data_IF_846897590101
#
_entry.id   IF_846897590101
#
_cell.length_a   1.000
_cell.length_b   1.000
_cell.length_c   1.000
_cell.angle_alpha   90.00
_cell.angle_beta   90.00
_cell.angle_gamma   90.00
#
_symmetry.space_group_name_H-M   'P 1'
#
loop_
_entity.id
_entity.type
_entity.pdbx_description
1 polymer ?
#
# COMPACT_ATOMS: atom_id res chain seq x y z
N UNK A 1 12.08 -25.70 19.17
CA UNK A 1 11.38 -24.64 18.15
C UNK A 1 12.22 -23.44 17.96
N UNK A 2 12.31 -22.67 16.97
CA UNK A 2 12.46 -21.69 16.42
C UNK A 2 11.90 -20.52 16.50
N UNK A 3 12.31 -19.23 16.90
CA UNK A 3 11.44 -18.13 17.47
C UNK A 3 11.59 -17.20 16.26
N UNK A 4 10.56 -16.71 16.41
CA UNK A 4 10.51 -16.03 15.33
C UNK A 4 9.22 -15.31 15.51
N UNK A 5 8.78 -14.41 14.68
CA UNK A 5 7.15 -13.24 14.67
C UNK A 5 6.12 -13.95 14.90
N UNK A 6 5.53 -14.52 16.06
CA UNK A 6 4.22 -14.79 16.57
C UNK A 6 3.22 -15.01 15.45
N UNK A 7 3.09 -14.51 14.61
CA UNK A 7 1.61 -13.60 13.93
C UNK A 7 2.75 -14.44 12.55
N UNK A 8 3.60 -15.09 12.16
CA UNK A 8 3.91 -15.92 11.27
C UNK A 8 3.43 -17.09 10.93
N UNK A 9 3.07 -17.64 12.07
CA UNK A 9 2.63 -18.93 12.56
C UNK A 9 0.70 -18.68 11.90
N UNK A 10 0.10 -17.60 11.75
CA UNK A 10 -0.88 -17.93 11.03
C UNK A 10 -1.43 -16.96 9.94
N UNK A 11 -0.41 -16.01 9.50
CA UNK A 11 -0.09 -15.19 8.36
C UNK A 11 1.10 -15.59 7.93
N UNK A 12 1.06 -16.32 6.98
CA UNK A 12 2.35 -16.91 6.26
C UNK A 12 3.23 -15.47 5.32
N UNK A 13 4.38 -14.74 6.07
CA UNK A 13 4.80 -13.77 5.21
C UNK A 13 5.12 -14.36 3.67
N UNK A 14 4.93 -15.06 3.15
CA UNK A 14 5.31 -15.49 1.70
C UNK A 14 5.49 -17.09 1.75
N UNK A 15 5.64 -17.72 0.67
CA UNK A 15 6.07 -19.39 0.03
C UNK A 15 7.89 -19.31 0.64
N UNK A 16 8.02 -20.27 1.03
CA UNK A 16 9.24 -20.80 0.39
C UNK A 16 9.77 -21.24 -1.24
N UNK A 17 10.62 -20.89 -1.84
CA UNK A 17 11.03 -21.04 -2.78
C UNK A 17 10.75 -22.34 -3.43
N UNK A 18 10.27 -23.11 -4.33
CA UNK A 18 10.04 -24.37 -4.71
C UNK A 18 11.15 -25.17 -4.64
N UNK A 19 12.33 -24.59 -5.12
CA UNK A 19 14.00 -24.92 -5.67
C UNK A 19 14.49 -25.32 -3.96
N UNK A 20 14.33 -24.74 -2.83
CA UNK A 20 14.86 -24.57 -1.81
C UNK A 20 14.10 -26.21 -1.39
N UNK A 21 12.96 -26.44 -1.50
CA UNK A 21 12.25 -27.90 -1.29
C UNK A 21 13.02 -29.22 -1.72
N UNK A 22 13.58 -28.74 -2.47
CA UNK A 22 14.07 -29.93 -3.54
C UNK A 22 15.44 -30.33 -2.74
N UNK A 23 16.29 -29.23 -2.23
CA UNK A 23 17.03 -29.21 -1.27
C UNK A 23 17.20 -29.78 -0.07
N UNK A 24 16.06 -29.90 0.54
CA UNK A 24 15.46 -29.85 1.99
C UNK A 24 15.36 -31.56 1.40
N UNK A 25 15.05 -31.87 0.74
CA UNK A 25 14.02 -33.69 0.11
C UNK A 25 15.57 -34.15 0.20
N UNK A 26 16.86 -33.64 -0.65
CA UNK A 26 18.11 -34.55 -0.95
C UNK A 26 19.09 -34.62 0.16
N UNK A 27 18.48 -33.32 1.27
CA UNK A 27 18.89 -33.38 2.84
C UNK A 27 18.66 -34.93 3.48
N UNK A 28 17.05 -34.60 3.61
CA UNK A 28 16.39 -35.74 3.88
C UNK A 28 16.68 -37.76 3.44
N UNK A 29 16.89 -37.85 2.16
CA UNK A 29 17.42 -38.31 2.00
C UNK A 29 18.69 -39.19 2.16
N UNK A 30 19.60 -38.08 2.40
CA UNK A 30 21.16 -38.59 3.36
C UNK A 30 20.92 -38.86 4.37
N UNK A 31 20.06 -38.05 5.59
CA UNK A 31 19.86 -38.48 6.80
C UNK A 31 18.82 -39.80 6.77
N UNK A 32 18.52 -40.17 5.55
CA UNK A 32 17.53 -41.55 5.89
C UNK A 32 17.88 -43.11 5.63
N UNK A 33 19.13 -42.43 4.56
CA UNK A 33 20.14 -43.32 4.52
C UNK A 33 20.98 -44.20 5.71
N UNK A 34 21.04 -43.59 6.76
CA UNK A 34 22.06 -43.68 7.69
C UNK A 34 21.19 -44.48 8.91
N UNK A 35 19.81 -44.95 8.94
CA UNK A 35 18.97 -45.69 9.79
C UNK A 35 17.67 -46.38 8.73
N UNK A 36 16.55 -46.54 9.56
CA UNK A 36 15.45 -47.19 8.91
C UNK A 36 14.90 -45.88 8.43
N UNK A 37 15.25 -45.64 6.66
CA UNK A 37 14.76 -45.21 5.87
C UNK A 37 13.11 -44.73 6.26
N UNK A 38 12.19 -45.72 6.29
CA UNK A 38 11.10 -45.27 6.24
C UNK A 38 10.64 -44.26 7.28
N UNK A 39 11.44 -44.69 9.10
CA UNK A 39 10.58 -44.51 10.11
C UNK A 39 11.58 -42.67 9.93
N UNK A 40 12.44 -42.20 9.48
CA UNK A 40 13.30 -40.95 9.04
C UNK A 40 12.04 -40.16 8.45
N UNK A 41 11.55 -40.84 7.30
CA UNK A 41 11.03 -40.32 6.29
C UNK A 41 9.66 -40.06 6.81
N UNK A 42 8.79 -40.62 7.66
CA UNK A 42 7.55 -40.56 8.42
C UNK A 42 7.73 -39.05 9.28
N UNK A 43 8.58 -39.67 10.06
CA UNK A 43 9.14 -38.29 10.81
C UNK A 43 9.13 -37.09 10.17
N UNK A 44 10.29 -36.41 9.06
CA UNK A 44 9.92 -35.52 8.37
C UNK A 44 9.08 -35.05 8.22
N UNK A 45 7.44 -35.99 7.58
CA UNK A 45 6.47 -36.04 7.24
C UNK A 45 5.72 -35.53 8.00
N UNK A 46 5.73 -36.10 9.25
CA UNK A 46 4.51 -35.72 10.46
C UNK A 46 5.00 -33.97 10.45
N UNK A 47 6.69 -33.78 10.91
CA UNK A 47 6.58 -32.32 11.21
C UNK A 47 6.34 -31.22 10.19
N UNK A 48 6.29 -32.07 8.74
CA UNK A 48 5.54 -30.82 7.61
C UNK A 48 4.38 -31.03 7.79
N UNK A 49 3.39 -31.80 8.45
CA UNK A 49 2.06 -31.35 8.76
C UNK A 49 1.25 -32.91 8.00
N UNK A 50 2.00 -33.68 7.24
CA UNK A 50 1.24 -35.10 7.07
C UNK A 50 0.65 -35.39 8.20
N UNK A 51 -0.23 -36.32 7.57
CA UNK A 51 -1.10 -37.53 8.38
C UNK A 51 -1.56 -38.88 8.32
N UNK A 52 -0.95 -39.87 9.25
CA UNK A 52 -1.04 -41.20 9.31
C UNK A 52 0.37 -41.47 8.74
N UNK A 53 0.45 -43.09 9.10
CA UNK A 53 1.75 -43.29 8.58
C UNK A 53 1.27 -44.11 7.02
N UNK A 54 2.36 -43.74 6.10
CA UNK A 54 2.20 -44.68 4.87
C UNK A 54 2.29 -46.28 4.55
N UNK A 55 1.28 -46.63 4.03
CA UNK A 55 1.15 -48.31 3.89
C UNK A 55 2.88 -49.17 3.33
N UNK A 56 3.96 -48.29 2.74
CA UNK A 56 4.71 -48.88 2.14
C UNK A 56 6.03 -47.74 2.42
N UNK A 57 7.07 -47.62 1.96
CA UNK A 57 8.12 -46.61 1.69
C UNK A 57 8.41 -45.87 1.00
N UNK A 58 7.48 -46.37 -0.48
CA UNK A 58 7.11 -45.84 -2.00
C UNK A 58 6.33 -44.48 -1.97
N UNK A 59 4.87 -44.91 -1.08
CA UNK A 59 4.34 -43.91 -0.55
C UNK A 59 4.58 -42.78 0.64
N UNK A 60 5.95 -43.57 1.41
CA UNK A 60 6.07 -42.40 2.57
C UNK A 60 7.14 -41.59 1.87
N UNK A 61 7.88 -41.80 0.64
CA UNK A 61 8.67 -40.56 0.04
C UNK A 61 7.44 -39.87 -0.84
N UNK A 62 6.50 -39.95 -1.41
CA UNK A 62 5.44 -39.56 -2.17
C UNK A 62 4.74 -38.53 -1.07
N UNK A 63 4.41 -39.39 0.34
CA UNK A 63 3.50 -38.34 1.16
C UNK A 63 4.55 -37.62 1.79
N UNK A 64 5.75 -37.54 2.00
CA UNK A 64 6.44 -36.39 2.39
C UNK A 64 6.62 -35.84 1.37
N UNK A 65 7.21 -35.45 0.19
CA UNK A 65 6.88 -35.07 -1.32
C UNK A 65 5.67 -33.77 -1.07
N UNK A 66 4.64 -34.04 -1.15
CA UNK A 66 3.11 -33.88 -0.69
C UNK A 66 2.75 -33.32 0.32
N UNK A 67 3.55 -33.68 1.41
CA UNK A 67 3.54 -32.46 2.66
C UNK A 67 4.42 -31.83 2.81
N UNK A 68 5.73 -31.64 1.97
CA UNK A 68 6.87 -30.40 1.75
C UNK A 68 6.38 -29.50 0.96
N UNK A 69 5.52 -29.79 -0.42
CA UNK A 69 4.91 -28.80 -0.89
C UNK A 69 3.48 -28.18 -0.72
N UNK A 70 2.99 -28.33 0.19
CA UNK A 70 1.73 -27.76 1.23
C UNK A 70 2.30 -27.22 2.58
N UNK A 71 3.22 -27.60 3.14
CA UNK A 71 3.87 -26.49 4.11
C UNK A 71 5.10 -25.19 3.72
N UNK A 72 4.98 -25.37 2.31
CA UNK A 72 6.00 -24.48 1.16
C UNK A 72 5.38 -22.91 1.59
N UNK A 73 3.89 -22.87 1.45
CA UNK A 73 2.97 -21.99 1.37
C UNK A 73 3.48 -21.10 3.02
N UNK A 74 4.44 -21.82 3.67
CA UNK A 74 4.38 -20.74 4.39
C UNK A 74 6.23 -21.01 5.16
N UNK A 75 6.73 -20.00 4.71
CA UNK A 75 8.52 -20.43 4.48
C UNK A 75 8.70 -20.29 6.03
N UNK A 76 8.56 -19.74 6.98
CA UNK A 76 9.13 -19.98 8.57
C UNK A 76 8.60 -21.03 8.97
N UNK A 77 7.51 -21.54 8.95
CA UNK A 77 7.11 -23.06 9.20
C UNK A 77 7.66 -23.96 8.69
N UNK A 78 7.73 -23.97 7.50
CA UNK A 78 8.63 -24.62 6.57
C UNK A 78 10.15 -25.44 6.87
N UNK A 79 10.77 -23.90 7.28
CA UNK A 79 12.23 -23.83 7.70
C UNK A 79 12.03 -24.14 9.32
N UNK A 80 11.37 -23.95 10.16
CA UNK A 80 11.56 -24.34 11.47
C UNK A 80 11.07 -26.11 11.28
N UNK A 81 10.03 -26.38 10.43
CA UNK A 81 9.62 -27.92 10.76
C UNK A 81 11.13 -28.94 10.03
N UNK A 82 12.09 -28.60 9.12
CA UNK A 82 13.25 -29.30 9.01
C UNK A 82 14.08 -28.92 9.83
N UNK A 83 14.35 -28.07 10.35
CA UNK A 83 15.57 -27.51 11.32
C UNK A 83 14.98 -28.54 12.71
N UNK A 84 14.16 -28.38 12.99
CA UNK A 84 13.60 -29.47 14.22
C UNK A 84 14.33 -30.64 14.30
N UNK A 85 13.25 -31.28 13.24
CA UNK A 85 13.63 -33.03 12.52
C UNK A 85 15.04 -33.02 12.47
N UNK A 86 15.75 -32.12 12.44
CA UNK A 86 17.77 -32.44 12.06
C UNK A 86 18.26 -32.43 13.43
N UNK A 87 17.36 -31.27 14.54
CA UNK A 87 18.19 -31.55 15.64
C UNK A 87 17.87 -32.67 16.71
N UNK A 88 16.30 -33.03 16.48
CA UNK A 88 15.62 -34.70 16.60
C UNK A 88 17.05 -35.83 16.67
N UNK A 89 17.01 -35.59 15.14
CA UNK A 89 18.05 -36.59 14.35
C UNK A 89 19.37 -36.64 15.00
N UNK A 90 20.14 -35.55 14.98
CA UNK A 90 21.22 -34.99 15.70
C UNK A 90 21.28 -35.62 17.60
N UNK A 91 20.49 -35.45 17.97
CA UNK A 91 20.20 -35.87 19.46
C UNK A 91 19.97 -37.68 19.06
N UNK A 92 19.31 -38.24 18.17
CA UNK A 92 19.64 -39.46 17.96
C UNK A 92 20.70 -40.06 17.54
N UNK A 93 21.80 -39.79 17.27
CA UNK A 93 23.43 -39.67 16.63
C UNK A 93 23.68 -39.63 15.43
N UNK A 94 22.28 -38.53 14.81
CA UNK A 94 22.65 -38.94 13.53
C UNK A 94 23.58 -37.70 12.67
N UNK A 95 24.15 -38.08 11.72
CA UNK A 95 24.57 -37.15 10.76
C UNK A 95 23.75 -36.29 10.03
N UNK A 96 23.38 -35.00 10.41
CA UNK A 96 22.80 -34.16 9.78
C UNK A 96 22.97 -32.55 9.22
N UNK A 97 22.49 -31.64 8.32
CA UNK A 97 23.37 -30.66 8.09
C UNK A 97 23.56 -29.51 9.20
N UNK A 98 25.07 -29.18 9.32
CA UNK A 98 25.17 -27.88 10.50
C UNK A 98 24.31 -26.82 9.97
N UNK A 99 24.65 -25.63 11.18
CA UNK A 99 23.41 -24.41 10.68
C UNK A 99 24.03 -23.68 9.21
N UNK A 100 25.34 -23.75 9.20
CA UNK A 100 25.90 -23.28 8.27
C UNK A 100 25.95 -23.74 7.17
N UNK A 101 25.54 -25.27 7.12
CA UNK A 101 24.83 -25.74 5.84
C UNK A 101 23.70 -25.09 5.17
N UNK A 102 22.48 -25.37 6.37
CA UNK A 102 21.67 -25.23 6.19
C UNK A 102 21.08 -23.60 5.32
N UNK A 103 21.94 -22.74 6.14
CA UNK A 103 21.85 -21.09 6.20
C UNK A 103 22.36 -20.62 4.67
N UNK A 104 23.72 -21.83 3.94
CA UNK A 104 24.21 -21.39 2.85
C UNK A 104 23.17 -21.54 1.24
N UNK A 105 22.18 -22.88 1.94
CA UNK A 105 21.19 -23.09 0.89
C UNK A 105 19.97 -22.40 1.40
N UNK A 106 19.70 -21.67 2.59
CA UNK A 106 18.49 -20.96 2.25
C UNK A 106 18.99 -19.81 1.77
N UNK A 107 20.22 -19.23 1.64
CA UNK A 107 21.02 -17.81 0.77
C UNK A 107 21.03 -18.14 -0.93
N UNK A 108 21.44 -19.61 -0.96
CA UNK A 108 21.41 -19.98 -2.35
C UNK A 108 20.23 -20.17 -3.40
N UNK A 109 19.21 -20.47 -2.62
CA UNK A 109 17.71 -20.32 -2.73
C UNK A 109 17.28 -19.51 -2.69
N UNK A 110 17.91 -18.69 -2.21
CA UNK A 110 16.94 -17.15 -1.98
C UNK A 110 15.62 -17.02 -0.90
N UNK A 111 15.58 -17.69 -0.21
CA UNK A 111 14.39 -18.19 0.54
C UNK A 111 14.43 -16.89 1.85
N UNK A 112 15.22 -15.61 2.20
CA UNK A 112 15.08 -14.67 2.36
C UNK A 112 15.12 -14.97 4.33
N UNK A 113 15.45 -15.55 4.87
CA UNK A 113 15.61 -16.40 5.94
C UNK A 113 17.26 -16.75 6.28
N UNK A 114 17.45 -16.98 7.97
CA UNK A 114 18.62 -17.33 8.03
C UNK A 114 18.59 -17.85 9.72
N UNK A 115 19.00 -18.82 9.67
CA UNK A 115 18.49 -19.69 11.43
C UNK A 115 20.15 -18.94 11.78
N UNK A 116 19.84 -18.28 13.45
CA UNK A 116 20.86 -17.70 14.85
C UNK A 116 19.98 -18.97 15.60
N UNK A 117 20.56 -19.78 15.96
CA UNK A 117 19.55 -20.94 16.79
C UNK A 117 19.63 -19.58 18.10
N UNK A 118 18.92 -19.43 19.07
CA UNK A 118 17.61 -20.04 18.86
C UNK A 118 16.42 -19.53 17.78
N UNK A 119 16.76 -18.42 16.97
CA UNK A 119 16.04 -17.25 16.42
C UNK A 119 16.00 -17.88 14.39
N UNK A 120 14.63 -17.38 13.94
CA UNK A 120 15.11 -17.47 12.33
C UNK A 120 14.90 -15.69 11.95
N UNK A 121 15.70 -15.66 11.58
CA UNK A 121 15.96 -13.84 11.38
C UNK A 121 15.55 -13.67 9.43
N UNK A 122 14.59 -12.45 9.27
CA UNK A 122 14.62 -12.52 8.01
C UNK A 122 15.92 -11.38 7.17
N UNK A 123 16.44 -12.35 6.63
CA UNK A 123 17.55 -11.86 5.66
C UNK A 123 17.67 -10.93 4.90
N UNK A 124 16.25 -10.84 3.38
CA UNK A 124 16.30 -9.93 3.00
C UNK A 124 14.87 -9.09 2.84
N UNK A 125 15.26 -7.71 3.72
CA UNK A 125 13.95 -7.12 3.89
C UNK A 125 13.54 -6.63 2.35
N UNK A 126 13.12 -7.25 1.82
CA UNK A 126 12.51 -6.73 0.73
C UNK A 126 11.16 -6.27 1.29
N UNK A 127 10.59 -5.33 1.35
CA UNK A 127 9.64 -3.98 2.54
C UNK A 127 8.61 -5.44 3.04
N UNK A 128 8.26 -5.34 4.43
CA UNK A 128 7.21 -5.40 5.20
C UNK A 128 5.83 -5.34 3.81
N UNK A 129 4.97 -6.39 3.61
CA UNK A 129 3.75 -6.06 2.95
C UNK A 129 2.85 -5.36 3.66
N UNK A 130 3.31 -4.39 3.31
CA UNK A 130 2.62 -2.85 3.74
C UNK A 130 1.19 -3.47 4.16
N UNK A 131 0.72 -3.32 5.49
CA UNK A 131 -0.40 -3.34 5.61
C UNK A 131 -1.82 -3.50 5.26
N UNK A 132 -2.16 -3.92 4.49
CA UNK A 132 -3.20 -3.30 3.36
C UNK A 132 -4.09 -3.20 5.33
N UNK A 133 -4.75 -2.19 5.65
CA UNK A 133 -6.19 -2.48 6.75
C UNK A 133 -6.86 -3.16 6.25
N UNK A 134 -7.29 -4.22 7.21
CA UNK A 134 -8.50 -5.02 6.42
C UNK A 134 -10.04 -4.33 6.11
N UNK A 135 -10.19 -3.07 5.84
CA UNK A 135 -10.43 -2.11 5.11
C UNK A 135 -10.01 -1.06 5.28
N UNK A 136 -9.62 -0.78 3.70
CA UNK A 136 -8.87 0.47 3.33
C UNK A 136 -9.83 1.41 3.43
N UNK A 137 -10.11 2.78 3.97
CA UNK A 137 -11.03 3.62 4.07
C UNK A 137 -11.08 4.15 2.55
N UNK A 138 -12.68 3.89 2.23
CA UNK A 138 -12.95 4.19 1.10
C UNK A 138 -12.42 5.45 0.33
N UNK A 139 -11.98 5.47 -1.11
CA UNK A 139 -11.65 6.55 -1.45
C UNK A 139 -12.56 7.99 -1.28
N UNK A 140 -13.61 7.76 -1.15
CA UNK A 140 -14.21 8.80 -0.76
C UNK A 140 -14.28 9.43 0.97
N UNK A 141 -13.67 8.07 1.34
CA UNK A 141 -13.52 8.49 3.36
C UNK A 141 -11.81 8.75 3.29
N UNK A 142 -10.98 8.70 2.23
CA UNK A 142 -9.67 8.95 1.99
C UNK A 142 -9.78 10.82 1.69
N UNK A 143 -10.36 10.79 0.16
CA UNK A 143 -10.51 12.22 -0.42
C UNK A 143 -11.29 13.58 0.87
N UNK A 144 -12.30 13.09 1.93
CA UNK A 144 -12.63 13.67 2.77
C UNK A 144 -11.16 13.98 3.77
N UNK A 145 -10.39 12.89 4.40
CA UNK A 145 -9.69 13.48 5.40
C UNK A 145 -8.65 14.26 4.36
N UNK A 146 -8.17 14.23 3.37
CA UNK A 146 -7.72 14.87 2.56
C UNK A 146 -7.92 16.47 2.43
N UNK A 147 -9.37 16.49 2.37
CA UNK A 147 -9.83 17.50 2.07
C UNK A 147 -9.61 18.59 3.59
N UNK A 148 -10.19 17.87 4.64
CA UNK A 148 -10.19 18.25 5.89
C UNK A 148 -8.72 18.69 6.63
N UNK A 149 -7.45 17.37 6.09
CA UNK A 149 -6.47 18.29 6.60
C UNK A 149 -5.92 19.35 6.04
N UNK A 150 -6.38 19.74 4.25
CA UNK A 150 -5.78 21.02 3.57
C UNK A 150 -6.23 22.29 3.96
N UNK A 151 -7.46 21.92 4.75
CA UNK A 151 -8.13 22.69 5.13
C UNK A 151 -7.36 23.21 6.70
N UNK A 152 -7.44 22.61 7.30
CA UNK A 152 -6.87 22.64 8.50
C UNK A 152 -4.81 23.24 8.61
N UNK A 153 -4.86 22.86 7.89
CA UNK A 153 -3.02 23.37 6.90
C UNK A 153 -2.97 24.71 6.82
N UNK A 154 -3.62 24.85 6.10
CA UNK A 154 -4.20 26.48 5.58
C UNK A 154 -4.50 27.16 6.32
N UNK A 155 -5.30 27.02 7.65
CA UNK A 155 -5.75 27.63 9.06
C UNK A 155 -4.26 27.85 9.80
N UNK A 156 -3.87 27.06 10.03
CA UNK A 156 -2.15 27.05 10.92
C UNK A 156 -1.55 27.70 10.36
N UNK A 157 -1.37 27.34 9.07
CA UNK A 157 0.02 28.60 7.92
C UNK A 157 -0.71 29.96 8.06
N UNK A 158 -1.50 30.37 8.53
CA UNK A 158 -1.91 31.88 8.36
C UNK A 158 -2.06 32.58 9.75
N UNK A 159 -2.18 31.06 11.07
CA UNK A 159 -2.12 32.11 12.74
C UNK A 159 -0.12 31.23 12.48
N UNK A 160 0.65 30.78 11.76
CA UNK A 160 1.56 30.77 12.04
C UNK A 160 2.62 32.43 11.20
N UNK A 161 1.73 32.66 10.50
CA UNK A 161 1.68 34.13 9.21
C UNK A 161 2.77 33.59 8.12
N UNK A 162 2.28 32.59 7.95
CA UNK A 162 3.00 31.90 6.74
C UNK A 162 2.15 32.14 5.35
N UNK A 163 1.47 33.29 4.94
CA UNK A 163 0.73 33.86 3.95
C UNK A 163 0.47 33.16 2.86
N UNK A 164 1.73 33.01 2.16
CA UNK A 164 1.74 32.86 0.99
C UNK A 164 1.83 31.03 0.66
N UNK A 165 1.99 30.18 1.76
CA UNK A 165 1.77 29.13 2.12
C UNK A 165 0.33 28.46 2.23
N UNK A 166 -0.22 29.71 2.96
CA UNK A 166 -1.62 28.83 3.76
C UNK A 166 -2.20 29.14 2.33
N UNK A 167 -1.88 30.23 1.17
CA UNK A 167 -2.78 30.60 0.05
C UNK A 167 -2.04 29.73 -1.25
N UNK A 168 -1.26 29.01 -1.02
CA UNK A 168 -0.71 27.83 -2.02
C UNK A 168 -1.82 26.35 -1.82
N UNK A 169 -1.77 26.26 -0.05
CA UNK A 169 -2.29 25.18 0.23
C UNK A 169 -3.93 24.85 -0.61
N UNK A 170 -4.63 25.88 -0.13
CA UNK A 170 -5.91 25.79 -0.33
C UNK A 170 -6.13 26.05 -1.93
N UNK A 171 -5.02 26.46 -2.69
CA UNK A 171 -5.38 26.92 -3.84
C UNK A 171 -5.51 25.87 -5.22
N UNK A 172 -4.13 24.76 -4.40
CA UNK A 172 -3.80 23.37 -4.64
C UNK A 172 -4.96 22.78 -4.22
N UNK A 173 -6.04 22.41 -3.27
CA UNK A 173 -6.80 22.25 -2.72
C UNK A 173 -8.28 22.27 -3.83
N UNK A 174 -8.18 23.39 -4.13
CA UNK A 174 -9.47 24.34 -5.00
C UNK A 174 -9.03 23.49 -6.64
N UNK A 175 -7.88 23.71 -6.84
CA UNK A 175 -7.62 22.55 -8.13
C UNK A 175 -7.64 21.35 -8.23
N UNK A 176 -7.66 20.73 -7.15
CA UNK A 176 -7.72 18.93 -7.00
C UNK A 176 -9.26 18.77 -6.36
N UNK A 177 -9.85 19.42 -6.07
CA UNK A 177 -11.59 19.56 -6.44
C UNK A 177 -12.23 19.86 -7.42
N UNK A 178 -11.75 20.43 -8.11
CA UNK A 178 -12.25 21.07 -9.62
C UNK A 178 -11.94 19.72 -10.79
N UNK A 179 -11.11 18.86 -10.29
CA UNK A 179 -10.91 17.69 -11.37
C UNK A 179 -12.08 16.43 -11.13
N UNK A 180 -12.38 16.02 -10.06
CA UNK A 180 -13.84 15.38 -9.90
C UNK A 180 -14.97 15.53 -10.65
N UNK A 181 -15.11 17.28 -11.51
CA UNK A 181 -16.36 17.26 -12.18
C UNK A 181 -16.21 16.82 -13.86
N UNK A 182 -14.37 16.57 -13.92
CA UNK A 182 -14.37 15.47 -15.36
C UNK A 182 -15.25 14.26 -15.24
N UNK A 183 -15.97 14.56 -16.47
CA UNK A 183 -16.88 13.25 -16.91
C UNK A 183 -18.38 13.80 -16.23
N UNK A 184 -18.75 14.69 -15.50
CA UNK A 184 -19.62 15.05 -15.46
C UNK A 184 -20.18 16.09 -16.85
N UNK A 185 -21.87 14.82 -17.01
CA UNK A 185 -22.85 15.83 -17.87
C UNK A 185 -22.90 17.23 -17.73
N UNK A 186 -23.13 18.18 -18.71
CA UNK A 186 -23.86 19.63 -18.63
C UNK A 186 -24.49 20.11 -20.13
N UNK A 187 -25.25 20.94 -19.46
CA UNK A 187 -26.43 21.37 -20.55
C UNK A 187 -25.45 21.03 -21.76
N UNK A 188 -24.35 21.72 -22.07
CA UNK A 188 -23.72 21.48 -23.13
C UNK A 188 -22.77 20.87 -23.98
N UNK A 189 -22.79 19.67 -23.12
CA UNK A 189 -21.93 18.59 -23.73
C UNK A 189 -21.40 18.09 -21.86
N UNK A 190 -20.00 17.15 -22.20
CA UNK A 190 -19.59 16.61 -21.27
C UNK A 190 -18.38 17.46 -20.48
N UNK A 191 -18.13 17.63 -19.24
CA UNK A 191 -16.47 18.34 -18.89
C UNK A 191 -15.31 17.13 -19.19
N UNK A 192 -14.53 17.35 -20.32
CA UNK A 192 -13.21 16.61 -20.55
C UNK A 192 -11.92 17.14 -20.32
N UNK A 193 -12.17 18.32 -19.78
CA UNK A 193 -10.84 19.31 -19.13
C UNK A 193 -10.00 18.56 -18.15
N UNK A 194 -8.52 18.84 -18.36
CA UNK A 194 -7.92 18.17 -17.37
C UNK A 194 -7.26 19.21 -16.39
N UNK A 195 -7.23 20.70 -16.80
CA UNK A 195 -6.47 21.95 -16.38
C UNK A 195 -8.01 22.23 -15.43
N UNK A 196 -7.82 23.48 -14.32
CA UNK A 196 -8.40 23.80 -13.49
C UNK A 196 -9.13 24.85 -14.50
N UNK A 197 -8.80 25.92 -15.10
CA UNK A 197 -9.37 26.91 -16.13
C UNK A 197 -10.28 26.08 -17.44
N UNK A 198 -9.78 25.30 -18.07
CA UNK A 198 -10.71 24.62 -18.59
C UNK A 198 -11.95 23.72 -18.30
N UNK A 199 -11.94 22.97 -16.83
CA UNK A 199 -13.17 22.59 -16.51
C UNK A 199 -14.05 23.24 -16.25
N UNK A 200 -13.78 24.29 -14.82
CA UNK A 200 -14.36 25.60 -15.08
C UNK A 200 -15.33 26.40 -16.07
N UNK A 201 -14.12 26.50 -17.27
CA UNK A 201 -14.12 27.25 -18.85
C UNK A 201 -15.83 26.68 -18.87
N UNK A 202 -15.92 24.98 -19.52
CA UNK A 202 -16.58 23.81 -19.49
C UNK A 202 -18.18 23.88 -19.23
N UNK A 203 -17.82 23.99 -17.50
CA UNK A 203 -18.99 24.03 -16.57
C UNK A 203 -19.69 25.06 -16.65
N UNK A 204 -18.92 26.53 -16.90
CA UNK A 204 -19.34 27.52 -17.10
C UNK A 204 -20.16 27.92 -18.56
N UNK A 205 -19.80 27.15 -19.31
CA UNK A 205 -20.29 27.18 -20.50
C UNK A 205 -22.15 26.10 -20.55
N UNK A 206 -21.54 25.32 -19.67
CA UNK A 206 -23.39 24.56 -20.25
C UNK A 206 -24.07 25.09 -18.72
N UNK A 207 -23.82 26.41 -18.40
CA UNK A 207 -24.69 27.47 -17.15
C UNK A 207 -24.56 28.77 -17.42
N UNK A 208 -24.81 28.74 -18.80
CA UNK A 208 -25.19 30.24 -19.21
C UNK A 208 -26.02 31.04 -18.52
N UNK A 209 -26.55 32.25 -18.74
CA UNK A 209 -27.55 32.78 -17.93
C UNK A 209 -27.81 32.53 -16.16
N UNK A 210 -26.88 31.46 -15.44
CA UNK A 210 -27.25 31.14 -14.05
C UNK A 210 -26.46 31.92 -13.08
N UNK A 211 -27.00 31.89 -11.79
CA UNK A 211 -25.61 32.22 -10.78
C UNK A 211 -24.54 31.10 -10.72
N UNK A 212 -24.70 30.04 -11.56
CA UNK A 212 -23.03 28.97 -11.83
C UNK A 212 -22.38 29.71 -12.64
N UNK A 213 -22.70 30.43 -13.30
CA UNK A 213 -21.54 30.92 -14.65
C UNK A 213 -21.01 32.37 -13.82
N UNK A 214 -21.88 33.04 -13.04
CA UNK A 214 -21.25 34.14 -12.22
C UNK A 214 -20.52 33.70 -10.90
N UNK A 215 -20.47 32.38 -10.60
CA UNK A 215 -19.47 31.87 -8.96
C UNK A 215 -18.16 31.98 -10.30
N UNK A 216 -18.56 30.68 -10.95
CA UNK A 216 -17.53 30.11 -11.58
C UNK A 216 -16.70 31.22 -12.38
N UNK A 217 -16.90 32.13 -12.58
CA UNK A 217 -16.18 33.31 -13.47
C UNK A 217 -15.48 34.47 -12.02
N UNK A 218 -15.99 34.51 -11.13
CA UNK A 218 -15.15 34.79 -9.87
C UNK A 218 -13.73 33.88 -9.36
N UNK A 219 -14.22 32.53 -9.78
CA UNK A 219 -13.30 31.46 -9.20
C UNK A 219 -12.57 31.63 -10.22
N UNK A 220 -12.58 31.84 -11.41
CA UNK A 220 -11.79 31.71 -12.44
C UNK A 220 -10.70 33.23 -12.25
N UNK A 221 -11.08 34.48 -12.01
CA UNK A 221 -10.23 35.87 -12.19
C UNK A 221 -9.57 35.40 -10.82
N UNK A 222 -10.21 35.12 -9.76
CA UNK A 222 -8.96 34.59 -8.26
C UNK A 222 -8.02 34.17 -8.59
N UNK A 223 -8.53 32.17 -9.13
CA UNK A 223 -7.44 31.89 -9.35
C UNK A 223 -6.47 32.12 -10.56
N UNK A 224 -6.78 32.76 -11.63
CA UNK A 224 -6.21 33.91 -12.53
C UNK A 224 -4.74 34.40 -11.98
N UNK A 225 -5.25 35.35 -10.79
CA UNK A 225 -4.50 36.70 -10.23
C UNK A 225 -4.10 35.44 -9.42
N UNK A 226 -3.85 34.74 -8.67
CA UNK A 226 -2.97 33.98 -7.58
C UNK A 226 -1.99 33.31 -8.53
N UNK A 227 -2.47 32.42 -9.38
CA UNK A 227 -1.59 31.43 -10.38
C UNK A 227 -0.37 32.42 -11.30
N UNK A 228 -0.47 33.77 -11.03
CA UNK A 228 0.33 34.65 -13.01
C UNK A 228 1.39 34.61 -11.90
N UNK A 229 2.62 34.59 -12.43
CA UNK A 229 3.98 35.31 -11.86
C UNK A 229 3.89 36.83 -11.95
N UNK A 230 3.07 37.24 -12.48
CA UNK A 230 3.09 38.88 -12.22
C UNK A 230 1.61 39.66 -10.88
N UNK A 231 1.17 38.27 -11.16
CA UNK A 231 -0.15 38.32 -10.39
C UNK A 231 0.47 38.23 -8.67
N UNK A 232 -0.49 37.01 -7.80
CA UNK A 232 -0.34 36.54 -6.82
C UNK A 232 1.00 35.61 -6.87
N UNK A 233 1.41 35.28 -7.78
CA UNK A 233 2.42 34.60 -7.84
C UNK A 233 2.98 33.25 -7.03
N UNK A 234 1.25 32.52 -6.41
CA UNK A 234 1.29 31.33 -6.11
C UNK A 234 1.39 30.49 -7.13
N UNK A 235 2.52 29.47 -7.15
CA UNK A 235 2.23 28.71 -7.60
C UNK A 235 3.16 26.75 -6.99
N UNK A 236 2.64 25.75 -6.88
CA UNK A 236 3.26 24.68 -6.39
C UNK A 236 4.66 24.45 -6.78
N UNK A 237 5.59 24.82 -5.51
CA UNK A 237 6.93 24.14 -5.52
C UNK A 237 7.91 25.17 -5.66
N UNK A 238 7.64 26.25 -6.34
CA UNK A 238 8.94 27.44 -6.55
C UNK A 238 9.04 28.64 -5.56
N UNK A 239 10.34 28.84 -5.07
CA UNK A 239 10.59 29.79 -4.68
C UNK A 239 10.77 30.75 -5.73
N UNK A 240 9.65 31.38 -6.31
CA UNK A 240 9.17 32.56 -7.13
C UNK A 240 10.14 33.84 -6.44
N UNK A 241 10.97 34.25 -6.09
CA UNK A 241 11.87 35.51 -5.70
C UNK A 241 11.29 36.42 -6.71
N UNK A 242 10.41 36.73 -7.18
CA UNK A 242 9.53 37.71 -7.92
C UNK A 242 8.01 37.44 -8.11
N UNK A 243 7.48 37.09 -6.83
CA UNK A 243 5.76 37.21 -6.53
C UNK A 243 5.39 38.54 -5.94
N UNK A 244 4.41 38.72 -5.90
CA UNK A 244 4.00 40.36 -4.90
C UNK A 244 3.86 39.38 -3.64
N UNK A 245 3.86 40.34 -2.47
CA UNK A 245 4.05 39.94 -1.37
C UNK A 245 2.69 39.95 -0.84
N UNK A 246 2.38 38.43 -0.41
CA UNK A 246 0.86 38.33 0.11
C UNK A 246 0.59 38.85 1.70
N UNK A 247 0.06 39.94 1.74
CA UNK A 247 -0.24 40.23 3.21
C UNK A 247 -1.13 39.45 4.23
N UNK A 248 -0.78 39.22 5.24
CA UNK A 248 -1.46 38.52 6.05
C UNK A 248 -3.29 39.08 5.92
N UNK A 249 -3.77 39.66 6.09
CA UNK A 249 -5.44 40.30 5.50
C UNK A 249 -5.68 39.73 4.57
N UNK A 250 -4.76 40.28 3.20
CA UNK A 250 -5.03 39.56 2.09
C UNK A 250 -4.85 38.21 1.99
N UNK A 251 -4.04 37.19 2.46
CA UNK A 251 -4.12 35.74 2.58
C UNK A 251 -5.51 35.51 3.44
N UNK A 252 -5.51 35.84 4.09
CA UNK A 252 -7.03 35.76 5.10
C UNK A 252 -7.76 35.46 4.24
N UNK A 253 -8.18 36.58 3.49
CA UNK A 253 -9.34 36.97 2.77
C UNK A 253 -9.05 35.76 1.62
N UNK A 254 -8.11 35.93 1.02
CA UNK A 254 -7.73 34.78 -0.24
C UNK A 254 -8.34 33.13 0.37
N UNK A 255 -7.40 32.71 1.44
CA UNK A 255 -7.71 31.30 2.27
C UNK A 255 -9.43 31.17 2.64
N UNK A 256 -10.46 32.54 2.78
CA UNK A 256 -12.02 32.39 3.18
C UNK A 256 -12.52 32.43 1.93
N UNK A 257 -12.13 32.88 0.93
CA UNK A 257 -12.43 32.98 -0.48
C UNK A 257 -12.41 31.20 -0.93
N UNK A 258 -11.06 31.27 -1.47
CA UNK A 258 -11.30 29.79 -1.95
C UNK A 258 -11.96 28.53 -1.10
N UNK A 259 -12.20 29.06 0.17
CA UNK A 259 -12.48 27.66 0.86
C UNK A 259 -14.24 27.86 1.17
N UNK A 260 -14.88 28.94 0.18
CA UNK A 260 -15.79 29.05 0.33
C UNK A 260 -16.54 28.65 -1.40
N UNK A 261 -15.67 28.49 -2.10
CA UNK A 261 -15.60 27.66 -3.78
C UNK A 261 -15.27 26.13 -3.27
N UNK A 262 -14.39 26.25 -2.83
CA UNK A 262 -14.36 24.35 -2.76
C UNK A 262 -15.47 23.89 -1.98
N UNK A 263 -16.05 24.50 -0.82
CA UNK A 263 -17.55 24.11 -0.28
C UNK A 263 -18.80 23.82 -1.15
N UNK A 264 -18.71 25.15 -2.07
CA UNK A 264 -19.55 25.19 -3.07
C UNK A 264 -19.53 24.23 -4.41
N UNK A 265 -18.13 23.40 -5.00
CA UNK A 265 -17.96 22.62 -5.68
C UNK A 265 -18.13 21.14 -4.89
N UNK A 266 -18.08 21.31 -3.71
CA UNK A 266 -18.32 20.26 -3.15
C UNK A 266 -19.79 19.75 -3.01
N UNK A 267 -20.70 20.41 -2.73
CA UNK A 267 -22.04 20.52 -2.64
C UNK A 267 -23.27 20.03 -4.03
N UNK A 268 -21.92 21.43 -4.89
CA UNK A 268 -22.86 21.35 -6.41
C UNK A 268 -22.58 19.82 -7.08
N UNK A 269 -21.36 19.26 -6.34
CA UNK A 269 -21.07 17.42 -7.19
C UNK A 269 -22.07 16.78 -6.57
N UNK A 270 -22.29 16.76 -5.59
CA UNK A 270 -23.28 16.09 -4.74
C UNK A 270 -24.74 16.13 -5.25
N UNK A 271 -24.99 17.49 -5.56
CA UNK A 271 -26.50 17.83 -6.29
C UNK A 271 -26.50 17.45 -7.84
N UNK A 272 -25.73 17.57 -8.62
CA UNK A 272 -25.09 16.71 -9.77
C UNK A 272 -25.69 15.37 -9.76
N UNK A 273 -24.92 14.07 -8.71
CA UNK A 273 -24.82 13.17 -8.94
C UNK A 273 -26.43 12.52 -7.94
N UNK A 274 -26.73 13.36 -7.21
CA UNK A 274 -28.27 12.38 -7.19
C UNK A 274 -29.32 13.01 -8.58
N UNK A 275 -28.94 13.92 -9.11
CA UNK A 275 -29.76 14.04 -9.91
C UNK A 275 -29.75 12.72 -11.08
N UNK A 276 -28.41 12.74 -11.45
CA UNK A 276 -27.90 11.56 -12.25
C UNK A 276 -28.90 9.97 -11.79
N UNK A 277 -28.72 9.59 -10.54
CA UNK A 277 -28.73 8.76 -9.81
C UNK A 277 -30.85 8.32 -9.83
N UNK A 278 -31.33 9.89 -10.11
CA UNK A 278 -33.36 9.70 -9.84
C UNK A 278 -33.64 9.52 -11.18
N UNK A 279 -32.44 9.91 -12.20
CA UNK A 279 -32.73 9.25 -14.03
C UNK A 279 -32.57 8.39 -14.63
N UNK A 280 -32.37 6.97 -13.81
CA UNK A 280 -31.91 5.77 -14.37
C UNK A 280 -32.74 5.19 -13.60
#
# INVERSE_FOLDING_TARGET
MLKFDPAWRFSSPGPAPATLSRAFYDFIEKIAAQRNTWVIVERFKEAFGGSGNSSSLSWAWSDLDSAMRRAEENAPLFIEAFYRVCMECADDGLGVPDVAMINRVLAEHGAGYRIEPPHLVATNPQAPPIPVPDAAPSLDAQARALIEASLEESHRLIEEGKSRQAVSEILWLLESVATVFRGTGTNDGTVQGKYFNKIIGEMRSGNRGTAQEQILDWMTKLHGYLSSPTGGGVRHCMDLKAGVAIQQNEARLYCNLIRSYITYLIEEHERLQKMGTTAA
#
